data_IF_191452906200
#
_entry.id   IF_191452906200
#
_cell.length_a   1.000
_cell.length_b   1.000
_cell.length_c   1.000
_cell.angle_alpha   90.00
_cell.angle_beta   90.00
_cell.angle_gamma   90.00
#
_symmetry.space_group_name_H-M   'P 1'
#
loop_
_entity.id
_entity.type
_entity.pdbx_description
1 polymer ?
#
# COMPACT_ATOMS: atom_id res chain seq x y z
N UNK A 1 23.60 66.91 16.02
CA UNK A 1 23.03 66.85 14.52
C UNK A 1 23.52 66.32 13.71
N UNK A 2 22.86 65.42 12.93
CA UNK A 2 23.37 63.87 12.24
C UNK A 2 24.04 64.56 10.43
N UNK A 3 24.91 63.46 10.16
CA UNK A 3 25.76 63.29 9.43
C UNK A 3 24.83 62.57 8.43
N UNK A 4 24.66 63.19 7.16
CA UNK A 4 23.77 62.41 5.77
C UNK A 4 24.84 61.02 5.25
N UNK A 5 23.75 60.12 4.98
CA UNK A 5 24.39 58.77 3.86
C UNK A 5 24.17 59.50 2.31
N UNK A 6 25.72 58.70 2.28
CA UNK A 6 26.18 59.04 0.75
C UNK A 6 26.22 57.55 0.13
N UNK A 7 25.18 56.93 -0.61
CA UNK A 7 25.47 55.53 -1.42
C UNK A 7 26.25 56.07 -2.47
N UNK A 8 27.22 54.81 -2.10
CA UNK A 8 28.15 55.34 -3.57
C UNK A 8 27.91 54.06 -4.61
N UNK A 9 27.56 54.35 -5.69
CA UNK A 9 27.18 54.04 -6.78
C UNK A 9 28.20 52.93 -7.51
N UNK A 10 28.48 51.91 -7.34
CA UNK A 10 29.50 51.16 -8.17
C UNK A 10 29.20 50.87 -9.60
N UNK A 11 29.59 52.31 -10.75
CA UNK A 11 29.48 51.65 -11.95
C UNK A 11 30.46 50.35 -12.66
N UNK A 12 29.47 49.54 -12.67
CA UNK A 12 29.83 47.71 -13.53
C UNK A 12 29.30 46.47 -12.86
N UNK A 13 27.86 46.52 -12.57
CA UNK A 13 27.01 45.51 -12.12
C UNK A 13 26.15 45.25 -13.56
N UNK A 14 26.83 44.85 -14.74
CA UNK A 14 26.16 44.09 -15.66
C UNK A 14 25.03 43.25 -15.40
N UNK A 15 23.71 43.94 -15.79
CA UNK A 15 22.80 42.78 -15.89
C UNK A 15 22.34 41.19 -16.15
N UNK A 16 22.97 41.02 -15.32
CA UNK A 16 22.44 38.84 -15.54
C UNK A 16 20.80 38.73 -15.25
N UNK A 17 20.69 38.39 -16.49
CA UNK A 17 19.47 38.51 -17.06
C UNK A 17 19.11 36.83 -15.88
N UNK A 18 18.03 37.79 -14.70
CA UNK A 18 17.26 36.57 -14.37
C UNK A 18 16.56 35.79 -15.23
N UNK A 19 17.20 34.70 -15.01
CA UNK A 19 16.85 33.06 -15.96
C UNK A 19 15.82 32.71 -14.61
N UNK A 20 14.39 33.13 -15.07
CA UNK A 20 13.46 32.40 -14.18
C UNK A 20 13.08 31.32 -14.66
N UNK A 21 13.86 30.75 -14.51
CA UNK A 21 13.57 29.06 -14.63
C UNK A 21 12.68 28.68 -13.42
N UNK A 22 11.15 28.16 -14.09
CA UNK A 22 10.53 28.36 -12.70
C UNK A 22 11.33 27.17 -11.56
N UNK A 23 11.86 27.51 -10.48
CA UNK A 23 11.61 26.49 -9.26
C UNK A 23 10.33 26.12 -8.99
N UNK A 24 10.28 25.21 -9.33
CA UNK A 24 8.87 24.49 -8.89
C UNK A 24 8.69 24.45 -7.68
N UNK A 25 8.18 24.85 -6.95
CA UNK A 25 8.58 25.08 -5.54
C UNK A 25 8.18 23.46 -4.99
N UNK A 26 8.87 23.52 -4.31
CA UNK A 26 9.45 21.75 -3.41
C UNK A 26 7.80 21.32 -3.31
N UNK A 27 7.12 21.66 -2.48
CA UNK A 27 5.94 21.64 -2.25
C UNK A 27 4.61 21.11 -3.68
N UNK A 28 5.13 22.09 -4.67
CA UNK A 28 4.21 21.60 -5.90
C UNK A 28 5.32 20.39 -6.56
N UNK A 29 6.43 20.12 -6.15
CA UNK A 29 7.24 18.72 -6.70
C UNK A 29 6.49 17.61 -5.68
N UNK A 30 6.52 17.85 -4.83
CA UNK A 30 6.03 16.59 -3.47
C UNK A 30 4.70 16.00 -4.06
N UNK A 31 4.06 17.38 -4.39
CA UNK A 31 2.54 17.12 -4.60
C UNK A 31 2.09 16.23 -5.83
N UNK A 32 3.19 16.75 -6.85
CA UNK A 32 2.62 15.98 -8.04
C UNK A 32 3.62 14.21 -7.80
N UNK A 33 4.83 14.39 -6.83
CA UNK A 33 5.33 12.65 -6.77
C UNK A 33 4.70 12.30 -5.71
N UNK A 34 3.38 12.32 -4.92
CA UNK A 34 2.18 12.51 -4.44
C UNK A 34 1.03 11.93 -5.43
N UNK A 35 0.77 12.27 -6.28
CA UNK A 35 -0.33 11.88 -7.39
C UNK A 35 -0.06 10.98 -8.22
N UNK A 36 1.71 11.00 -8.68
CA UNK A 36 2.14 9.80 -9.24
C UNK A 36 2.42 8.86 -8.76
N UNK A 37 2.78 8.78 -7.28
CA UNK A 37 2.51 7.14 -6.56
C UNK A 37 1.21 6.87 -6.55
N UNK A 38 0.17 7.67 -6.42
CA UNK A 38 -0.94 7.25 -6.16
C UNK A 38 -1.95 6.73 -7.51
N UNK A 39 -1.57 7.37 -8.55
CA UNK A 39 -1.63 6.75 -9.91
C UNK A 39 -0.82 5.18 -9.98
N UNK A 40 0.04 5.34 -9.57
CA UNK A 40 1.07 4.10 -9.43
C UNK A 40 0.47 2.83 -8.94
N UNK A 41 -0.02 2.93 -7.58
CA UNK A 41 -0.97 2.26 -6.74
C UNK A 41 -2.18 1.77 -6.99
N UNK A 42 -3.10 2.85 -8.32
CA UNK A 42 -4.35 2.52 -8.54
C UNK A 42 -4.27 1.45 -9.57
N UNK A 43 -3.12 2.07 -10.22
CA UNK A 43 -2.86 0.88 -11.83
C UNK A 43 -2.50 -0.36 -11.33
N UNK A 44 -1.29 -0.48 -10.22
CA UNK A 44 -1.36 -1.75 -9.51
C UNK A 44 -2.19 -2.12 -8.76
N UNK A 45 -3.31 -2.03 -8.28
CA UNK A 45 -4.86 -2.07 -8.10
C UNK A 45 -5.65 -2.64 -9.19
N UNK A 46 -5.83 -1.95 -10.24
CA UNK A 46 -6.34 -2.47 -11.31
C UNK A 46 -5.77 -3.32 -12.25
N UNK A 47 -4.84 -3.40 -12.42
CA UNK A 47 -4.20 -4.58 -13.00
C UNK A 47 -4.09 -5.70 -12.10
N UNK A 48 -4.21 -5.91 -10.87
CA UNK A 48 -4.66 -7.34 -10.13
C UNK A 48 -5.93 -7.36 -9.73
N UNK A 49 -6.97 -6.53 -9.67
CA UNK A 49 -8.17 -6.77 -10.10
C UNK A 49 -8.23 -7.60 -11.24
N UNK A 50 -7.94 -7.19 -12.45
CA UNK A 50 -8.44 -8.34 -13.35
C UNK A 50 -7.54 -9.41 -13.85
N UNK A 51 -6.95 -9.67 -12.76
CA UNK A 51 -6.29 -11.02 -12.54
C UNK A 51 -6.65 -12.18 -11.43
N UNK A 52 -8.10 -11.65 -10.80
CA UNK A 52 -8.79 -12.48 -9.97
C UNK A 52 -9.65 -13.59 -10.76
N UNK A 53 -9.84 -14.43 -9.83
CA UNK A 53 -11.10 -15.10 -10.71
C UNK A 53 -12.40 -15.17 -9.89
N UNK A 54 -13.66 -15.55 -10.71
CA UNK A 54 -14.91 -15.62 -10.62
C UNK A 54 -15.25 -15.36 -8.88
N UNK A 55 -14.31 -16.80 -8.36
CA UNK A 55 -14.86 -16.50 -6.59
C UNK A 55 -14.12 -15.78 -5.80
N UNK A 56 -12.70 -15.39 -6.48
CA UNK A 56 -11.88 -13.98 -5.57
C UNK A 56 -12.63 -13.12 -5.47
N UNK A 57 -13.72 -13.04 -6.98
CA UNK A 57 -14.68 -11.43 -7.11
C UNK A 57 -15.82 -11.52 -6.36
N UNK A 58 -16.65 -12.85 -5.91
CA UNK A 58 -17.42 -12.86 -5.32
C UNK A 58 -16.92 -12.70 -3.92
N UNK A 59 -15.68 -12.76 -3.46
CA UNK A 59 -15.29 -12.63 -2.12
C UNK A 59 -15.19 -10.87 -2.00
N UNK A 60 -14.77 -10.15 -2.90
CA UNK A 60 -14.55 -8.54 -2.24
C UNK A 60 -15.76 -8.50 -2.85
N UNK A 61 -16.48 -8.87 -3.55
CA UNK A 61 -18.51 -7.79 -3.41
C UNK A 61 -18.41 -8.37 -1.89
N UNK A 62 -18.75 -8.99 -1.29
CA UNK A 62 -19.64 -9.47 -0.01
C UNK A 62 -18.52 -8.48 0.92
N UNK A 63 -17.14 -8.27 0.76
CA UNK A 63 -16.23 -7.30 1.56
C UNK A 63 -16.52 -6.24 1.58
N UNK A 64 -17.22 -5.30 0.32
CA UNK A 64 -17.81 -4.18 0.11
C UNK A 64 -19.40 -4.13 0.70
N UNK A 65 -20.16 -5.51 0.43
CA UNK A 65 -21.56 -5.23 0.99
C UNK A 65 -21.64 -4.91 2.58
N UNK A 66 -20.84 -5.52 3.21
CA UNK A 66 -20.59 -5.85 4.61
C UNK A 66 -19.88 -4.49 5.06
N UNK A 67 -19.01 -3.35 3.98
CA UNK A 67 -18.13 -2.55 4.55
C UNK A 67 -17.20 -2.81 5.76
N UNK A 68 -16.68 -3.65 5.16
CA UNK A 68 -15.33 -4.48 6.20
C UNK A 68 -13.97 -3.05 5.81
N UNK A 69 -13.33 -2.60 6.90
CA UNK A 69 -12.39 -1.62 6.58
C UNK A 69 -10.98 -2.05 7.78
N UNK A 70 -10.35 -1.55 6.98
CA UNK A 70 -8.96 -1.65 8.22
C UNK A 70 -8.67 -1.30 9.50
N UNK A 71 -8.19 -1.03 10.57
CA UNK A 71 -7.95 0.02 11.62
C UNK A 71 -8.38 1.46 11.83
N UNK A 72 -7.87 1.88 10.31
CA UNK A 72 -7.88 3.51 10.27
C UNK A 72 -9.28 3.82 9.43
N UNK A 73 -9.85 2.41 9.26
CA UNK A 73 -11.21 3.14 8.43
C UNK A 73 -11.22 3.19 6.81
N UNK A 74 -10.13 2.38 6.31
CA UNK A 74 -10.34 2.28 4.59
C UNK A 74 -10.82 0.89 4.47
N UNK A 75 -11.65 1.18 3.07
CA UNK A 75 -12.03 -0.59 3.09
C UNK A 75 -10.96 -1.68 2.19
N UNK A 76 -11.19 -2.82 3.14
CA UNK A 76 -10.25 -3.88 2.52
C UNK A 76 -9.62 -3.53 1.51
N UNK A 77 -11.09 -3.86 0.57
CA UNK A 77 -11.01 -3.84 -1.09
C UNK A 77 -10.05 -2.85 -1.36
N UNK A 78 -9.52 -1.56 -0.88
CA UNK A 78 -8.43 -0.79 -1.33
C UNK A 78 -7.39 -1.18 -1.48
N UNK A 79 -7.25 -2.75 -0.13
CA UNK A 79 -5.84 -2.70 -0.18
C UNK A 79 -5.07 -3.79 -0.63
N UNK A 80 -3.65 -3.08 -1.23
CA UNK A 80 -3.66 -4.23 -2.51
C UNK A 80 -2.76 -5.88 -1.93
N UNK A 81 -2.39 -5.85 -0.55
CA UNK A 81 -2.24 -7.02 0.33
C UNK A 81 -3.35 -7.44 0.27
N UNK A 82 -4.51 -7.20 1.17
CA UNK A 82 -5.76 -8.19 1.14
C UNK A 82 -6.27 -8.57 -0.42
N UNK A 83 -6.34 -8.22 -1.50
CA UNK A 83 -6.63 -8.22 -2.91
C UNK A 83 -5.57 -9.26 -3.50
N UNK A 84 -4.07 -9.36 -3.02
CA UNK A 84 -3.30 -10.79 -2.98
C UNK A 84 -3.96 -11.88 -2.29
N UNK A 85 -4.34 -11.41 -1.19
CA UNK A 85 -4.78 -12.88 -0.37
C UNK A 85 -5.70 -13.38 -1.02
N UNK A 86 -6.67 -12.77 -1.13
CA UNK A 86 -7.85 -12.76 -2.13
C UNK A 86 -7.65 -13.78 -3.43
N UNK A 87 -6.47 -13.22 -3.96
CA UNK A 87 -6.41 -14.22 -5.30
C UNK A 87 -5.49 -15.48 -4.47
N UNK A 88 -4.32 -15.43 -4.12
CA UNK A 88 -3.83 -16.66 -3.37
C UNK A 88 -4.74 -17.61 -3.04
N UNK A 89 -5.56 -17.25 -2.05
CA UNK A 89 -6.47 -18.31 -1.31
C UNK A 89 -7.87 -18.68 -2.34
N UNK A 90 -7.78 -18.00 -3.65
CA UNK A 90 -8.60 -18.75 -4.57
C UNK A 90 -8.30 -19.07 -5.54
N UNK A 91 -6.39 -19.09 -6.42
CA UNK A 91 -5.70 -19.74 -7.03
C UNK A 91 -5.56 -21.02 -6.50
N UNK A 92 -5.27 -21.29 -5.00
CA UNK A 92 -4.34 -22.33 -4.96
C UNK A 92 -5.20 -23.69 -4.86
N UNK A 93 -4.51 -24.25 -5.83
CA UNK A 93 -5.06 -25.62 -6.02
C UNK A 93 -5.08 -26.40 -4.73
N UNK A 94 -6.39 -26.82 -4.25
CA UNK A 94 -6.38 -27.43 -2.97
C UNK A 94 -5.35 -28.24 -2.37
N UNK A 95 -4.78 -27.81 -1.00
CA UNK A 95 -3.76 -27.83 -0.97
C UNK A 95 -3.96 -29.67 -0.44
N UNK A 96 -3.04 -30.19 -0.70
CA UNK A 96 -3.40 -31.84 -0.21
C UNK A 96 -3.40 -32.31 1.17
N UNK A 97 -4.64 -32.72 1.59
CA UNK A 97 -5.10 -32.54 2.71
C UNK A 97 -4.02 -32.49 4.17
N UNK A 98 -3.99 -31.64 4.82
CA UNK A 98 -2.72 -30.96 6.02
C UNK A 98 -1.27 -31.34 5.62
N UNK A 99 -0.41 -30.15 5.69
CA UNK A 99 0.85 -30.49 5.55
C UNK A 99 1.46 -30.75 7.34
N UNK A 100 2.53 -30.96 7.33
CA UNK A 100 3.33 -31.06 8.71
C UNK A 100 3.46 -29.66 9.79
N UNK A 101 3.21 -29.75 10.73
CA UNK A 101 3.90 -28.61 11.72
C UNK A 101 5.15 -29.39 12.58
N UNK A 102 5.68 -28.73 12.78
CA UNK A 102 7.11 -28.77 13.83
C UNK A 102 6.59 -28.93 15.52
N UNK A 103 6.65 -29.40 16.45
CA UNK A 103 6.06 -29.52 17.58
C UNK A 103 8.16 -28.54 18.29
N UNK A 104 7.20 -28.69 19.73
CA UNK A 104 8.66 -27.63 20.50
C UNK A 104 10.11 -28.63 20.57
N UNK A 105 10.05 -29.83 20.01
CA UNK A 105 11.08 -30.53 19.91
C UNK A 105 11.90 -30.76 18.32
N UNK A 106 11.20 -29.51 17.78
CA UNK A 106 11.90 -29.42 16.32
C UNK A 106 11.42 -30.78 15.35
N UNK A 107 10.58 -31.86 15.97
CA UNK A 107 9.76 -32.77 14.93
C UNK A 107 9.19 -32.32 14.27
N UNK A 108 8.95 -32.71 12.68
CA UNK A 108 7.74 -32.79 11.89
C UNK A 108 6.91 -33.92 11.70
N UNK A 109 5.52 -33.32 12.40
CA UNK A 109 4.11 -33.36 12.63
C UNK A 109 3.11 -34.10 11.74
N UNK A 110 2.60 -34.74 11.37
CA UNK A 110 1.64 -34.36 10.09
C UNK A 110 0.46 -33.61 11.11
N UNK A 111 -0.01 -32.91 9.84
CA UNK A 111 -1.08 -32.27 10.63
C UNK A 111 -2.59 -32.68 10.48
N UNK A 112 -2.69 -33.49 12.01
CA UNK A 112 -4.08 -34.07 12.69
C UNK A 112 -5.12 -33.57 12.52
N UNK A 113 -5.74 -32.72 11.94
CA UNK A 113 -6.94 -31.87 12.01
C UNK A 113 -7.61 -30.88 11.18
N UNK A 114 -8.38 -30.40 11.15
CA UNK A 114 -8.94 -29.45 10.13
C UNK A 114 -9.19 -28.25 11.48
N UNK A 115 -8.75 -26.95 10.46
CA UNK A 115 -9.08 -26.11 11.60
C UNK A 115 -10.39 -26.12 11.60
N UNK A 116 -10.32 -25.61 13.37
CA UNK A 116 -11.81 -25.27 13.81
C UNK A 116 -12.13 -23.81 14.35
N UNK A 117 -13.07 -22.93 13.89
CA UNK A 117 -12.99 -21.81 14.94
C UNK A 117 -13.74 -22.10 16.20
N UNK A 118 -12.80 -21.92 17.40
CA UNK A 118 -13.09 -21.99 18.92
C UNK A 118 -13.51 -20.04 19.36
N UNK A 119 -13.93 -19.99 20.58
CA UNK A 119 -13.76 -19.08 21.33
C UNK A 119 -12.68 -17.93 21.42
N UNK A 120 -11.25 -19.17 21.26
CA UNK A 120 -10.38 -18.50 21.57
C UNK A 120 -9.36 -18.00 19.88
N UNK A 121 -10.57 -17.77 18.97
CA UNK A 121 -9.94 -17.79 17.29
C UNK A 121 -9.70 -19.47 16.62
N UNK A 122 -8.79 -19.53 15.50
CA UNK A 122 -8.62 -20.62 14.55
C UNK A 122 -7.63 -21.74 15.89
N UNK A 123 -8.20 -22.73 16.07
CA UNK A 123 -7.41 -24.22 16.74
C UNK A 123 -7.02 -25.22 15.52
N UNK A 124 -5.48 -25.45 15.54
CA UNK A 124 -5.92 -26.72 14.71
C UNK A 124 -5.61 -28.06 15.81
N UNK A 125 -6.88 -28.80 15.87
CA UNK A 125 -6.14 -29.91 16.32
C UNK A 125 -4.70 -30.76 16.14
N UNK A 126 -4.46 -31.50 17.16
CA UNK A 126 -3.04 -31.98 17.04
C UNK A 126 -3.76 -33.28 17.17
#
# INVERSE_FOLDING_TARGET
>A
MARQKKTVEVPGQESALLTDAPRADEQTVQQRVGELLDDAALSERNTLLGTINEQGAAIIARFEDYAFTDLVGNPLTSCIDFLELVKKATTATPAAPHGYVTNEEGKRQPVTGKPVLTEHGWHVPG
#
